data_IF_370480157269
#
_entry.id   IF_370480157269
#
_cell.length_a   1.000
_cell.length_b   1.000
_cell.length_c   1.000
_cell.angle_alpha   90.00
_cell.angle_beta   90.00
_cell.angle_gamma   90.00
#
_symmetry.space_group_name_H-M   'P 1'
#
loop_
_entity.id
_entity.type
_entity.pdbx_description
1 polymer ?
#
# COMPACT_ATOMS: atom_id res chain seq x y z
N UNK A 1 6.96 21.93 -6.45
CA UNK A 1 7.28 21.50 -8.40
C UNK A 1 6.77 20.21 -7.51
N UNK A 2 5.57 19.29 -8.78
CA UNK A 2 5.63 17.81 -8.45
C UNK A 2 6.76 17.36 -9.09
N UNK A 3 6.76 16.39 -7.97
CA UNK A 3 8.47 15.36 -8.75
C UNK A 3 7.96 14.64 -9.88
N UNK A 4 6.72 14.71 -10.55
CA UNK A 4 6.73 13.88 -11.56
C UNK A 4 6.02 14.28 -12.42
N UNK A 5 5.57 14.23 -13.62
CA UNK A 5 4.31 14.30 -14.63
C UNK A 5 3.68 13.48 -14.94
N UNK A 6 2.76 13.75 -15.43
CA UNK A 6 1.57 13.19 -15.59
C UNK A 6 1.82 12.82 -17.52
N UNK A 7 1.24 11.77 -17.68
CA UNK A 7 1.36 11.55 -19.64
C UNK A 7 0.08 10.67 -19.85
N UNK A 8 -0.67 11.25 -20.46
CA UNK A 8 -2.10 10.76 -20.97
C UNK A 8 -2.09 11.25 -22.74
N UNK A 9 -1.99 9.98 -23.30
CA UNK A 9 -1.92 9.93 -24.49
C UNK A 9 -3.50 10.49 -25.64
N UNK A 10 -4.47 10.37 -24.38
CA UNK A 10 -6.11 11.32 -24.99
C UNK A 10 -6.12 12.57 -24.95
N UNK A 11 -4.62 13.75 -23.80
CA UNK A 11 -5.00 14.67 -24.03
C UNK A 11 -4.53 15.69 -24.71
N UNK A 12 -3.63 14.77 -25.22
CA UNK A 12 -2.77 14.65 -27.09
C UNK A 12 -3.81 15.22 -28.12
N UNK A 13 -4.43 14.24 -27.98
CA UNK A 13 -5.84 13.87 -28.56
C UNK A 13 -7.06 14.94 -28.59
N UNK A 14 -6.80 16.19 -27.59
CA UNK A 14 -7.87 17.19 -27.49
C UNK A 14 -9.30 16.29 -26.83
N UNK A 15 -9.04 15.13 -26.34
CA UNK A 15 -10.12 14.44 -25.32
C UNK A 15 -10.30 14.53 -23.90
N UNK A 16 -11.38 15.84 -23.25
CA UNK A 16 -11.19 16.21 -22.00
C UNK A 16 -11.71 14.28 -21.29
N UNK A 17 -11.60 14.53 -20.32
CA UNK A 17 -11.44 13.71 -18.96
C UNK A 17 -13.29 13.31 -19.11
N UNK A 18 -13.42 12.18 -19.55
CA UNK A 18 -15.05 11.83 -19.57
C UNK A 18 -15.71 11.90 -18.41
N UNK A 19 -16.95 11.97 -18.51
CA UNK A 19 -17.37 11.17 -17.51
C UNK A 19 -18.26 9.89 -17.15
N UNK A 20 -17.70 9.51 -18.34
CA UNK A 20 -18.00 7.94 -17.82
C UNK A 20 -16.58 7.34 -17.09
N UNK A 21 -15.59 8.20 -16.55
CA UNK A 21 -14.34 7.57 -15.74
C UNK A 21 -14.60 7.39 -14.23
N UNK A 22 -15.83 8.69 -14.08
CA UNK A 22 -16.55 8.52 -12.64
C UNK A 22 -17.28 7.42 -12.50
N UNK A 23 -17.30 6.64 -13.43
CA UNK A 23 -18.20 5.17 -12.88
C UNK A 23 -17.46 3.94 -12.63
N UNK A 24 -16.41 4.14 -12.78
CA UNK A 24 -15.45 3.24 -12.48
C UNK A 24 -15.31 3.57 -10.84
N UNK A 25 -15.38 2.26 -10.24
CA UNK A 25 -15.63 2.25 -9.09
C UNK A 25 -14.05 1.65 -7.94
N UNK A 26 -13.10 1.38 -9.36
CA UNK A 26 -11.53 0.71 -9.06
C UNK A 26 -10.83 1.56 -9.68
N UNK A 27 -9.92 1.72 -9.60
CA UNK A 27 -8.59 1.67 -10.50
C UNK A 27 -7.58 1.18 -10.01
N UNK A 28 -6.54 0.20 -10.90
CA UNK A 28 -5.45 0.40 -10.47
C UNK A 28 -4.05 1.23 -11.06
N UNK A 29 -3.30 0.71 -10.51
CA UNK A 29 -1.88 1.32 -10.26
C UNK A 29 -0.79 0.53 -10.55
N UNK A 30 -0.49 -0.07 -11.59
CA UNK A 30 1.15 -0.81 -11.65
C UNK A 30 1.98 -0.61 -11.22
N UNK A 31 3.14 -0.44 -10.20
CA UNK A 31 4.70 -0.77 -10.25
C UNK A 31 5.40 -1.10 -11.05
N UNK A 32 6.19 -0.24 -11.78
CA UNK A 32 6.98 -1.03 -12.88
C UNK A 32 8.22 -1.30 -12.31
N UNK A 33 7.76 -2.64 -11.87
CA UNK A 33 8.93 -3.73 -11.14
C UNK A 33 9.57 -4.79 -12.42
N UNK A 34 10.44 -4.87 -12.73
CA UNK A 34 10.81 -6.17 -13.73
C UNK A 34 11.15 -5.86 -15.04
N UNK A 35 10.86 -6.25 -16.02
CA UNK A 35 11.14 -5.54 -17.36
C UNK A 35 10.08 -5.21 -18.53
N UNK A 36 10.44 -4.46 -19.34
CA UNK A 36 9.24 -4.29 -20.11
C UNK A 36 8.45 -4.79 -20.75
N UNK A 37 8.84 -6.41 -20.60
CA UNK A 37 7.53 -7.39 -21.37
C UNK A 37 7.04 -7.77 -20.25
N UNK A 38 7.25 -7.67 -18.87
CA UNK A 38 6.63 -7.89 -18.03
C UNK A 38 5.44 -6.62 -17.70
N UNK A 39 5.70 -5.83 -17.75
CA UNK A 39 4.79 -4.39 -17.95
C UNK A 39 3.77 -4.28 -18.93
N UNK A 40 4.51 -4.34 -20.56
CA UNK A 40 3.76 -4.61 -21.58
C UNK A 40 2.50 -5.82 -21.32
N UNK A 41 3.06 -6.68 -21.20
CA UNK A 41 1.84 -8.04 -20.27
C UNK A 41 1.15 -7.62 -19.86
N UNK A 42 1.15 -7.11 -18.64
CA UNK A 42 0.27 -6.81 -17.63
C UNK A 42 -0.80 -5.62 -18.19
N UNK A 43 -0.53 -4.80 -18.90
CA UNK A 43 -0.91 -4.19 -19.73
C UNK A 43 -2.49 -4.44 -20.35
N UNK A 44 -1.82 -4.94 -21.20
CA UNK A 44 -2.40 -5.60 -22.43
C UNK A 44 -3.71 -7.20 -21.58
N UNK A 45 -3.01 -7.62 -20.74
CA UNK A 45 -3.66 -8.17 -19.95
C UNK A 45 -4.91 -7.61 -19.37
N UNK A 46 -4.76 -6.46 -18.12
CA UNK A 46 -5.84 -5.76 -17.63
C UNK A 46 -7.17 -5.55 -18.73
N UNK A 47 -6.12 -4.24 -20.08
CA UNK A 47 -7.31 -4.02 -20.58
C UNK A 47 -7.97 -4.87 -21.29
N UNK A 48 -7.58 -5.61 -21.61
CA UNK A 48 -8.28 -6.74 -21.81
C UNK A 48 -9.49 -7.59 -21.19
N UNK A 49 -9.19 -7.75 -19.89
CA UNK A 49 -9.77 -8.34 -18.74
C UNK A 49 -10.11 -8.25 -17.41
N UNK A 50 -10.19 -6.33 -17.17
CA UNK A 50 -10.68 -5.76 -16.32
C UNK A 50 -11.39 -4.11 -16.88
N UNK A 51 -12.47 -3.91 -16.29
CA UNK A 51 -13.11 -2.79 -16.43
C UNK A 51 -12.57 -1.70 -15.40
N UNK A 52 -10.67 -1.06 -15.60
CA UNK A 52 -10.80 -0.66 -14.18
C UNK A 52 -10.22 0.71 -15.11
N UNK A 53 -9.45 1.62 -14.74
CA UNK A 53 -8.83 2.98 -14.82
C UNK A 53 -7.33 2.65 -14.76
N UNK A 54 -6.86 2.35 -15.74
CA UNK A 54 -5.68 1.95 -15.90
C UNK A 54 -4.05 3.00 -15.25
N UNK A 55 -3.39 2.98 -14.59
CA UNK A 55 -2.37 4.10 -14.30
C UNK A 55 -0.83 3.20 -13.90
N UNK A 56 -0.09 3.49 -14.62
CA UNK A 56 1.51 3.15 -14.54
C UNK A 56 2.72 4.05 -13.72
N UNK A 57 3.26 3.42 -12.95
CA UNK A 57 4.17 4.20 -12.02
C UNK A 57 5.40 3.95 -11.97
N UNK A 58 5.95 4.61 -12.56
CA UNK A 58 7.54 4.50 -13.45
C UNK A 58 8.20 5.85 -13.37
N UNK A 59 9.62 5.81 -13.71
CA UNK A 59 10.40 6.86 -13.75
C UNK A 59 10.49 7.28 -15.35
N UNK A 60 11.10 8.38 -15.33
CA UNK A 60 11.63 8.57 -16.82
C UNK A 60 12.23 8.38 -17.61
N UNK A 61 13.73 7.91 -17.06
CA UNK A 61 14.54 6.64 -17.56
C UNK A 61 13.90 5.50 -17.97
N UNK A 62 13.19 4.67 -17.40
CA UNK A 62 12.80 3.52 -17.61
C UNK A 62 11.75 4.15 -18.99
N UNK A 63 10.54 4.79 -18.70
CA UNK A 63 9.31 4.81 -20.06
C UNK A 63 10.49 5.82 -21.67
N UNK A 64 11.17 6.11 -21.31
CA UNK A 64 12.39 6.55 -22.17
C UNK A 64 12.89 5.55 -22.94
N UNK A 65 13.29 4.31 -22.33
CA UNK A 65 13.35 3.16 -22.69
C UNK A 65 12.47 2.40 -23.27
N UNK A 66 11.40 2.37 -22.69
CA UNK A 66 10.53 1.49 -23.49
C UNK A 66 9.99 2.18 -24.71
N UNK A 67 9.60 2.94 -24.61
CA UNK A 67 9.06 4.27 -25.80
C UNK A 67 7.58 3.71 -25.92
N UNK A 68 6.08 3.51 -24.75
CA UNK A 68 5.63 2.79 -25.17
C UNK A 68 3.98 3.01 -23.92
N UNK A 69 4.29 5.10 -23.96
CA UNK A 69 3.27 5.70 -24.15
C UNK A 69 2.15 5.92 -24.81
N UNK A 70 2.43 5.72 -26.12
CA UNK A 70 1.69 5.84 -27.63
C UNK A 70 0.37 5.01 -28.06
N UNK A 71 1.50 3.37 -27.76
CA UNK A 71 0.77 2.43 -27.55
C UNK A 71 -0.48 2.27 -26.54
N UNK A 72 -0.33 2.80 -25.50
CA UNK A 72 -1.80 2.81 -24.72
C UNK A 72 -2.41 4.03 -24.37
N UNK A 73 -3.24 4.65 -25.41
CA UNK A 73 -3.72 5.82 -24.82
C UNK A 73 -4.98 6.38 -24.38
N UNK A 74 -5.33 4.61 -23.72
CA UNK A 74 -6.18 4.85 -22.10
C UNK A 74 -5.23 4.25 -21.18
N UNK A 75 -3.82 4.47 -21.01
CA UNK A 75 -3.38 4.56 -19.64
C UNK A 75 -2.97 6.18 -19.42
N UNK A 76 -3.01 6.15 -18.03
CA UNK A 76 -2.35 7.33 -17.26
C UNK A 76 -1.21 6.54 -16.97
N UNK A 77 0.24 7.35 -17.86
CA UNK A 77 1.13 7.25 -17.17
C UNK A 77 1.63 8.35 -15.80
N UNK A 78 1.85 8.11 -14.85
CA UNK A 78 2.65 9.27 -13.65
C UNK A 78 4.18 8.65 -13.29
N UNK A 79 5.09 9.68 -13.94
CA UNK A 79 6.24 9.52 -14.41
C UNK A 79 7.68 10.38 -13.59
N UNK A 80 7.96 9.74 -12.80
CA UNK A 80 8.69 10.81 -11.84
C UNK A 80 10.05 10.84 -12.70
N UNK A 81 10.64 12.33 -12.16
CA UNK A 81 11.57 12.41 -13.01
C UNK A 81 13.10 11.70 -12.73
N UNK A 82 12.93 10.96 -11.39
CA UNK A 82 14.18 10.67 -10.46
C UNK A 82 13.57 9.66 -9.83
N UNK A 83 14.50 8.81 -9.32
CA UNK A 83 14.42 7.01 -8.42
C UNK A 83 13.54 8.02 -7.60
N UNK A 84 12.85 6.86 -6.96
CA UNK A 84 11.30 7.59 -5.89
C UNK A 84 11.57 6.35 -4.91
N UNK A 85 10.83 6.13 -4.01
CA UNK A 85 10.35 5.18 -3.05
C UNK A 85 9.02 4.59 -3.80
N UNK A 86 8.79 3.04 -3.18
CA UNK A 86 7.22 2.41 -3.57
C UNK A 86 6.34 3.42 -2.86
N UNK A 87 6.14 4.15 -1.80
CA UNK A 87 5.46 4.94 -1.17
C UNK A 87 4.86 6.39 -1.78
N UNK A 88 6.25 6.67 -2.77
CA UNK A 88 5.96 8.00 -3.49
C UNK A 88 4.91 7.74 -4.50
N UNK A 89 5.36 6.39 -5.50
CA UNK A 89 4.77 5.83 -6.36
C UNK A 89 3.04 5.94 -6.12
N UNK A 90 2.90 5.50 -4.93
CA UNK A 90 1.68 4.96 -4.34
C UNK A 90 1.14 6.34 -4.03
N UNK A 91 1.29 7.18 -3.11
CA UNK A 91 1.17 8.74 -2.91
C UNK A 91 0.40 9.07 -3.98
N UNK A 92 0.91 9.23 -4.85
CA UNK A 92 1.21 9.74 -6.62
C UNK A 92 -0.28 9.44 -7.05
N UNK A 93 -0.10 8.18 -7.12
CA UNK A 93 -1.53 7.27 -7.10
C UNK A 93 -2.87 7.81 -6.73
N UNK A 94 -2.70 7.79 -5.22
CA UNK A 94 -3.55 8.16 -4.47
C UNK A 94 -4.05 9.44 -4.78
N UNK A 95 -3.60 10.49 -4.91
CA UNK A 95 -3.58 11.84 -5.74
C UNK A 95 -4.41 12.23 -7.03
N UNK A 96 -4.07 11.38 -8.01
CA UNK A 96 -4.30 11.71 -9.29
C UNK A 96 -5.26 10.24 -9.46
N UNK A 97 -5.51 9.19 -9.07
CA UNK A 97 -7.27 8.52 -9.35
C UNK A 97 -8.31 9.44 -8.71
N UNK A 98 -9.31 9.14 -9.46
CA UNK A 98 -10.64 9.52 -9.06
C UNK A 98 -11.91 8.69 -8.79
N UNK A 99 -11.05 7.40 -8.34
CA UNK A 99 -11.89 6.27 -7.71
C UNK A 99 -11.71 6.73 -6.54
N UNK A 100 -12.96 5.59 -5.71
CA UNK A 100 -13.10 5.75 -4.48
C UNK A 100 -12.40 4.70 -3.86
N UNK A 101 -12.06 3.73 -4.65
CA UNK A 101 -10.85 2.72 -4.36
C UNK A 101 -10.00 2.60 -5.28
N UNK A 102 -8.45 2.28 -4.83
CA UNK A 102 -7.41 1.80 -5.76
C UNK A 102 -6.44 0.65 -5.22
N UNK A 103 -6.70 -0.48 -6.68
CA UNK A 103 -5.64 -1.57 -6.63
C UNK A 103 -4.26 -1.28 -6.88
N UNK A 104 -3.14 -1.49 -6.06
CA UNK A 104 -1.62 -1.70 -6.43
C UNK A 104 -1.18 -2.74 -6.50
N UNK A 105 -0.74 -2.93 -7.75
CA UNK A 105 0.27 -4.15 -8.29
C UNK A 105 1.66 -4.10 -8.64
N UNK A 106 2.08 -5.35 -8.77
CA UNK A 106 3.70 -5.00 -9.36
C UNK A 106 3.22 -5.70 -10.75
N UNK A 107 4.10 -4.68 -11.58
CA UNK A 107 4.14 -5.17 -13.21
C UNK A 107 4.46 -7.03 -13.63
N UNK A 108 5.90 -7.26 -12.20
CA UNK A 108 6.18 -8.62 -12.25
C UNK A 108 5.21 -9.74 -11.50
N UNK A 109 3.78 -9.02 -10.86
CA UNK A 109 2.76 -9.75 -10.70
C UNK A 109 1.52 -10.05 -11.37
N UNK A 110 0.65 -11.11 -11.50
CA UNK A 110 -0.59 -11.66 -12.47
C UNK A 110 -1.91 -11.37 -11.52
N UNK A 111 -2.90 -10.84 -12.14
CA UNK A 111 -3.95 -11.21 -11.08
C UNK A 111 -4.58 -11.96 -11.05
N UNK A 112 -5.08 -13.18 -9.85
CA UNK A 112 -5.77 -14.77 -10.45
C UNK A 112 -7.29 -14.28 -9.76
N UNK A 113 -7.43 -13.57 -8.77
CA UNK A 113 -8.90 -13.32 -7.96
C UNK A 113 -9.74 -11.73 -8.31
N UNK A 114 -10.19 -11.13 -8.43
CA UNK A 114 -10.70 -9.99 -8.43
C UNK A 114 -12.22 -9.48 -8.12
N UNK A 115 -12.68 -10.47 -7.09
CA UNK A 115 -14.00 -10.02 -7.10
C UNK A 115 -14.60 -8.74 -6.21
N UNK A 116 -14.53 -8.08 -7.38
CA UNK A 116 -15.45 -6.89 -6.77
C UNK A 116 -16.43 -6.29 -6.07
N UNK A 117 -17.55 -7.12 -6.07
CA UNK A 117 -18.58 -7.07 -5.51
C UNK A 117 -18.36 -7.52 -4.21
N UNK A 118 -17.52 -8.62 -3.77
CA UNK A 118 -17.48 -8.78 -2.42
C UNK A 118 -16.10 -7.97 -1.69
N UNK A 119 -15.01 -7.40 -2.76
CA UNK A 119 -14.48 -6.09 -2.19
C UNK A 119 -15.38 -4.83 -2.00
N UNK A 120 -15.73 -4.51 -2.82
CA UNK A 120 -16.86 -3.47 -2.07
C UNK A 120 -17.56 -3.48 -0.93
N UNK A 121 -18.29 -5.11 -0.68
CA UNK A 121 -18.61 -5.09 0.07
C UNK A 121 -18.27 -4.56 1.28
N UNK A 122 -16.95 -5.51 1.47
CA UNK A 122 -15.54 -5.69 2.46
C UNK A 122 -15.06 -4.10 3.00
N UNK A 123 -14.73 -3.30 1.54
CA UNK A 123 -14.41 -2.23 2.02
C UNK A 123 -15.30 -1.16 2.40
N UNK A 124 -16.93 -1.33 2.41
CA UNK A 124 -17.61 -0.55 2.65
C UNK A 124 -18.75 -0.82 3.69
N UNK A 125 -18.35 -1.89 4.24
CA UNK A 125 -18.44 -2.71 5.20
C UNK A 125 -18.17 -2.19 6.98
N UNK A 126 -18.74 -3.18 8.27
CA UNK A 126 -18.85 -2.20 9.13
C UNK A 126 -17.15 -1.98 9.45
N UNK A 127 -16.57 -2.18 9.18
CA UNK A 127 -15.00 -2.56 9.89
C UNK A 127 -14.45 -1.30 8.73
N UNK A 128 -15.01 -1.04 7.73
CA UNK A 128 -14.09 -0.17 6.41
C UNK A 128 -12.96 -0.05 6.81
N UNK A 129 -12.10 -0.88 6.14
CA UNK A 129 -10.70 -0.87 5.77
C UNK A 129 -10.27 0.22 5.32
N UNK A 130 -8.63 0.41 6.21
CA UNK A 130 -8.08 1.14 4.76
C UNK A 130 -7.07 0.54 3.77
N UNK A 131 -7.16 -0.88 4.00
CA UNK A 131 -6.63 -1.67 2.58
C UNK A 131 -7.19 -3.14 3.28
N UNK A 132 -6.88 -3.96 2.00
CA UNK A 132 -7.37 -5.42 1.73
C UNK A 132 -5.84 -5.69 1.24
N UNK A 133 -5.25 -6.48 1.43
CA UNK A 133 -4.06 -6.98 0.93
C UNK A 133 -4.31 -8.36 0.11
N UNK A 134 -4.03 -8.55 -1.29
CA UNK A 134 -4.30 -9.70 -1.60
C UNK A 134 -3.53 -11.35 -0.96
N UNK A 135 -4.38 -12.57 -1.30
CA UNK A 135 -3.46 -13.46 -1.09
C UNK A 135 -2.54 -13.99 -2.63
N UNK A 136 -1.48 -14.14 -1.73
CA UNK A 136 -0.35 -14.34 -2.83
C UNK A 136 -0.04 -15.96 -3.03
N UNK A 137 -0.22 -15.85 -4.42
CA UNK A 137 0.71 -17.46 -4.83
C UNK A 137 1.96 -17.12 -5.22
N UNK A 138 2.85 -18.56 -4.81
CA UNK A 138 4.27 -18.50 -5.83
C UNK A 138 4.10 -19.23 -7.38
N UNK A 139 4.90 -19.28 -8.23
CA UNK A 139 5.27 -19.86 -9.63
C UNK A 139 4.26 -21.27 -9.41
N UNK A 140 4.64 -21.81 -8.45
CA UNK A 140 3.93 -23.12 -8.22
C UNK A 140 2.27 -23.17 -7.49
N UNK A 141 1.95 -21.92 -7.83
CA UNK A 141 0.77 -21.73 -7.02
C UNK A 141 0.03 -22.28 -5.72
N UNK A 142 1.17 -21.94 -5.44
CA UNK A 142 1.04 -22.51 -3.63
C UNK A 142 0.60 -21.03 -3.00
N UNK A 143 -0.27 -21.18 -1.57
CA UNK A 143 0.05 -19.69 -0.74
C UNK A 143 1.04 -19.63 -0.02
N UNK A 144 1.38 -18.11 -0.14
CA UNK A 144 2.74 -17.63 0.39
C UNK A 144 2.38 -16.69 1.63
N UNK A 145 2.80 -17.06 2.85
CA UNK A 145 2.36 -16.04 3.81
C UNK A 145 2.52 -14.57 3.69
N UNK A 146 1.74 -13.90 3.72
CA UNK A 146 0.81 -12.67 3.42
C UNK A 146 -0.17 -11.95 4.57
N UNK A 147 0.02 -12.79 6.03
CA UNK A 147 -0.64 -11.62 6.85
C UNK A 147 0.69 -11.86 7.40
N UNK A 148 0.60 -10.24 8.04
CA UNK A 148 1.31 -9.79 9.11
C UNK A 148 1.08 -9.79 10.59
N UNK A 149 1.58 -10.51 11.07
CA UNK A 149 0.82 -10.38 12.64
C UNK A 149 2.38 -9.19 13.63
N UNK A 150 1.76 -8.49 14.38
CA UNK A 150 2.39 -7.17 14.81
C UNK A 150 3.29 -8.39 15.98
N UNK A 151 4.39 -8.25 16.32
CA UNK A 151 4.91 -8.86 17.38
C UNK A 151 6.42 -8.12 17.61
N UNK A 152 6.72 -7.98 19.38
CA UNK A 152 7.80 -7.18 19.28
C UNK A 152 9.00 -7.80 20.04
N UNK A 153 9.54 -7.54 19.33
CA UNK A 153 11.08 -8.36 20.33
C UNK A 153 12.04 -7.36 20.60
N UNK A 154 12.33 -7.11 21.93
CA UNK A 154 12.80 -6.46 22.70
C UNK A 154 12.58 -4.93 22.69
N UNK A 155 13.09 -3.63 21.66
CA UNK A 155 12.52 -2.76 21.46
C UNK A 155 12.51 -2.42 20.04
N UNK A 156 12.16 -3.54 18.90
CA UNK A 156 11.68 -3.47 17.73
C UNK A 156 10.24 -4.51 17.55
N UNK A 157 9.75 -4.08 16.44
CA UNK A 157 8.72 -4.78 16.37
C UNK A 157 9.18 -5.74 15.04
N UNK A 158 8.86 -6.60 15.12
CA UNK A 158 9.24 -7.99 14.08
C UNK A 158 7.95 -8.60 13.59
N UNK A 159 6.97 -8.61 12.76
CA UNK A 159 6.01 -9.17 12.09
C UNK A 159 5.98 -10.44 12.29
N UNK A 160 5.07 -10.97 12.37
CA UNK A 160 5.16 -12.76 12.27
C UNK A 160 4.81 -12.71 11.32
N UNK A 161 4.90 -13.94 10.16
CA UNK A 161 4.16 -13.67 8.82
C UNK A 161 3.47 -15.37 9.14
N UNK A 162 2.21 -15.54 8.75
CA UNK A 162 1.33 -16.72 8.43
C UNK A 162 0.25 -16.57 6.91
N UNK A 163 0.30 -18.06 6.86
CA UNK A 163 -0.51 -18.14 5.50
C UNK A 163 -1.82 -17.62 5.98
N UNK A 164 -2.97 -17.19 5.02
CA UNK A 164 -4.02 -16.93 4.99
C UNK A 164 -5.15 -17.75 5.04
N UNK A 165 -6.22 -17.96 5.53
CA UNK A 165 -7.08 -19.19 5.00
C UNK A 165 -7.71 -18.78 3.51
N UNK A 166 -7.59 -20.05 2.82
CA UNK A 166 -7.93 -20.14 1.35
C UNK A 166 -9.59 -21.00 1.54
N UNK A 167 -10.10 -21.39 2.01
CA UNK A 167 -11.03 -22.02 2.62
C UNK A 167 -12.29 -21.46 2.40
N UNK A 168 -12.41 -20.00 3.18
CA UNK A 168 -13.41 -19.33 3.47
C UNK A 168 -12.99 -17.66 3.06
N UNK A 169 -14.25 -16.99 2.50
CA UNK A 169 -14.23 -16.08 2.05
C UNK A 169 -14.15 -14.95 3.46
N UNK A 170 -13.36 -14.87 4.20
CA UNK A 170 -12.89 -13.88 5.29
C UNK A 170 -12.19 -13.06 5.41
N UNK A 171 -12.22 -12.10 5.99
CA UNK A 171 -11.32 -10.79 6.38
C UNK A 171 -10.57 -11.42 7.29
N UNK A 172 -9.02 -11.47 7.02
CA UNK A 172 -8.32 -11.49 8.01
C UNK A 172 -7.30 -10.51 8.34
N UNK A 173 -7.13 -9.94 9.76
CA UNK A 173 -6.36 -9.14 9.91
C UNK A 173 -4.97 -9.20 9.53
N UNK A 174 -4.42 -8.08 8.89
CA UNK A 174 -2.56 -7.96 8.42
C UNK A 174 -2.60 -6.40 8.88
N UNK A 175 -0.95 -6.80 9.52
CA UNK A 175 -0.56 -5.13 9.95
C UNK A 175 -0.36 -4.39 8.90
N UNK A 176 -0.14 -4.67 7.50
CA UNK A 176 0.54 -4.11 6.44
C UNK A 176 0.04 -4.86 5.04
N UNK A 177 -0.29 -4.52 3.69
CA UNK A 177 0.34 -4.91 2.86
C UNK A 177 1.12 -5.03 2.61
N UNK A 178 1.57 -6.95 1.97
CA UNK A 178 3.06 -6.92 1.91
C UNK A 178 3.87 -6.61 0.57
N UNK A 179 4.81 -6.11 0.26
CA UNK A 179 5.14 -5.41 -0.88
C UNK A 179 4.79 -4.44 -1.20
N UNK A 180 3.41 -3.77 -0.63
CA UNK A 180 2.69 -2.58 -0.76
C UNK A 180 1.33 -2.95 -1.63
N UNK A 181 1.32 -4.25 -1.75
CA UNK A 181 0.60 -4.62 -3.31
C UNK A 181 -0.94 -4.97 -1.65
N UNK A 182 -2.03 -3.99 -2.51
CA UNK A 182 -3.72 -4.10 -2.11
C UNK A 182 -4.50 -3.48 -2.78
N UNK A 183 -5.55 -3.24 -2.30
CA UNK A 183 -6.89 -2.27 -2.96
C UNK A 183 -6.65 -1.24 -1.58
N UNK A 184 -6.52 -0.12 -1.69
CA UNK A 184 -6.77 0.95 -0.71
C UNK A 184 -7.96 1.75 -0.47
N UNK A 185 -8.50 1.84 0.49
CA UNK A 185 -9.47 3.00 0.19
C UNK A 185 -9.00 4.73 0.52
N UNK A 186 -9.16 5.22 -0.95
CA UNK A 186 -8.39 6.46 -1.30
C UNK A 186 -8.64 7.14 -0.40
N UNK A 187 -9.71 7.61 0.37
CA UNK A 187 -10.45 8.55 1.25
C UNK A 187 -9.38 8.58 2.79
N UNK A 188 -9.46 7.04 3.31
CA UNK A 188 -8.36 6.64 4.39
C UNK A 188 -7.25 6.62 4.17
N UNK A 189 -6.85 6.44 3.19
CA UNK A 189 -5.29 6.14 2.63
C UNK A 189 -4.75 7.85 2.38
N UNK A 190 -5.61 8.82 2.14
CA UNK A 190 -4.88 10.35 2.11
C UNK A 190 -5.27 10.81 3.51
N UNK A 191 -6.55 10.63 4.29
CA UNK A 191 -6.59 10.93 5.66
C UNK A 191 -5.42 10.58 6.39
N UNK A 192 -4.96 9.52 6.59
CA UNK A 192 -3.79 8.59 7.47
C UNK A 192 -2.34 9.32 6.40
N UNK A 193 -2.60 10.24 5.38
CA UNK A 193 -1.48 11.12 4.39
C UNK A 193 -0.54 9.94 4.13
N UNK A 194 -0.99 8.86 3.62
CA UNK A 194 -0.55 8.08 2.53
C UNK A 194 1.00 7.53 3.75
N UNK A 195 1.99 7.03 2.69
CA UNK A 195 3.18 6.44 2.81
C UNK A 195 4.08 7.92 3.23
N UNK A 196 4.83 7.98 4.53
CA UNK A 196 6.09 8.56 4.63
C UNK A 196 7.34 8.36 3.89
N UNK A 197 7.13 9.80 2.97
CA UNK A 197 8.38 9.74 2.07
C UNK A 197 9.74 9.88 2.64
N UNK A 198 9.86 10.41 4.27
CA UNK A 198 11.09 10.22 4.43
C UNK A 198 11.45 8.89 5.24
N UNK A 199 10.82 8.32 5.31
CA UNK A 199 11.60 6.84 4.94
C UNK A 199 11.76 6.18 3.87
N UNK A 200 12.86 5.91 3.50
CA UNK A 200 13.08 5.27 2.12
C UNK A 200 12.89 3.63 2.09
N UNK A 201 13.19 2.59 3.23
CA UNK A 201 12.91 1.19 2.78
C UNK A 201 11.81 0.96 2.51
N UNK A 202 11.22 0.55 1.83
CA UNK A 202 9.54 -0.22 1.36
C UNK A 202 9.39 -0.75 2.61
N UNK A 203 10.39 -2.04 3.53
CA UNK A 203 9.50 -2.51 4.59
C UNK A 203 9.58 -1.48 5.53
N UNK A 204 9.83 -0.46 6.11
CA UNK A 204 10.00 0.78 6.82
C UNK A 204 8.80 1.38 6.20
N UNK A 205 8.37 1.80 5.09
CA UNK A 205 7.33 2.41 4.73
C UNK A 205 6.39 1.78 4.80
N UNK A 206 5.88 0.74 4.56
CA UNK A 206 4.77 -0.36 4.91
C UNK A 206 4.40 -0.99 6.55
N UNK A 207 5.35 -0.65 7.08
CA UNK A 207 5.22 -1.17 8.48
C UNK A 207 4.64 0.39 9.23
N UNK A 208 5.29 1.19 8.86
CA UNK A 208 4.42 2.68 9.31
C UNK A 208 3.34 3.00 8.78
N UNK A 209 3.03 2.83 7.85
CA UNK A 209 1.31 3.13 7.20
C UNK A 209 1.12 2.21 8.04
N UNK A 210 0.87 0.80 8.31
CA UNK A 210 0.51 -0.16 8.78
C UNK A 210 0.26 0.11 10.19
N UNK A 211 1.53 0.36 11.05
CA UNK A 211 1.55 0.29 12.48
C UNK A 211 0.42 1.62 12.81
N UNK A 212 0.82 3.03 12.19
CA UNK A 212 -0.09 4.40 12.38
C UNK A 212 -1.72 4.19 11.95
N UNK A 213 -2.33 3.04 10.96
CA UNK A 213 -3.10 2.75 10.21
C UNK A 213 -4.19 1.98 11.89
N UNK A 214 -3.40 1.06 12.30
CA UNK A 214 -4.34 0.42 13.41
C UNK A 214 -3.86 1.49 14.87
N UNK A 215 -2.56 2.25 14.88
CA UNK A 215 -3.12 2.93 16.31
C UNK A 215 -3.94 4.36 16.35
N UNK A 216 -4.54 4.31 14.90
CA UNK A 216 -5.48 5.47 14.81
C UNK A 216 -7.05 4.70 14.44
N UNK A 217 -6.92 3.84 14.95
CA UNK A 217 -8.03 2.44 15.17
C UNK A 217 -8.66 2.48 13.61
N UNK A 218 -8.21 2.34 12.47
CA UNK A 218 -8.25 1.65 11.23
C UNK A 218 -7.80 0.57 10.90
N UNK A 219 -8.39 -0.35 10.43
CA UNK A 219 -7.71 -1.84 9.84
C UNK A 219 -7.53 -2.17 8.76
N UNK A 220 -6.24 -3.36 8.46
CA UNK A 220 -5.81 -3.75 7.21
C UNK A 220 -6.29 -5.54 7.41
N UNK A 221 -7.34 -5.97 6.17
CA UNK A 221 -7.82 -7.43 6.05
C UNK A 221 -7.13 -7.95 4.59
N UNK A 222 -6.62 -9.24 4.83
CA UNK A 222 -6.20 -9.94 3.62
C UNK A 222 -7.76 -10.87 3.48
N UNK A 223 -8.16 -10.98 2.23
CA UNK A 223 -9.15 -12.13 1.44
C UNK A 223 -8.77 -12.78 0.20
N UNK A 224 -9.23 -14.07 0.23
CA UNK A 224 -9.14 -14.56 -1.03
C UNK A 224 -10.07 -14.31 -2.13
N UNK A 225 -11.28 -13.04 -1.96
CA UNK A 225 -11.69 -12.31 -3.26
C UNK A 225 -10.45 -11.58 -3.77
N UNK A 226 -9.48 -11.44 -3.51
CA UNK A 226 -8.56 -10.83 -3.99
C UNK A 226 -7.10 -11.56 -3.96
N UNK A 227 -6.92 -12.01 -5.09
CA UNK A 227 -5.61 -12.58 -5.31
C UNK A 227 -4.65 -12.54 -5.98
N UNK A 228 -3.16 -12.48 -6.06
CA UNK A 228 -1.93 -12.43 -7.38
C UNK A 228 -1.35 -13.50 -7.24
N UNK A 229 -0.73 -13.86 -8.57
CA UNK A 229 0.11 -14.77 -8.35
C UNK A 229 1.86 -13.84 -8.67
N UNK A 230 2.75 -14.66 -8.34
CA UNK A 230 4.16 -14.30 -8.88
C UNK A 230 4.54 -15.64 -9.84
N UNK A 231 4.84 -15.01 -11.23
CA UNK A 231 4.88 -15.98 -12.20
C UNK A 231 6.73 -16.87 -12.00
N UNK A 232 7.26 -15.99 -11.33
CA UNK A 232 8.51 -16.02 -11.16
C UNK A 232 9.34 -16.12 -9.78
N UNK A 233 8.00 -16.35 -9.19
CA UNK A 233 8.81 -16.49 -7.57
C UNK A 233 8.17 -17.28 -6.50
N UNK A 234 8.74 -18.24 -5.70
CA UNK A 234 8.53 -19.34 -4.79
C UNK A 234 7.98 -18.44 -3.17
N UNK A 235 9.05 -17.25 -3.25
CA UNK A 235 9.08 -16.63 -2.12
C UNK A 235 8.23 -15.36 -1.83
N UNK A 236 7.76 -14.64 -0.62
CA UNK A 236 8.26 -13.50 -0.66
C UNK A 236 8.94 -12.51 0.09
N UNK A 237 9.80 -11.90 -0.42
CA UNK A 237 11.59 -11.05 0.53
C UNK A 237 10.94 -9.94 0.28
N UNK A 238 11.16 -9.08 1.50
CA UNK A 238 10.99 -8.30 2.18
C UNK A 238 12.74 -7.52 2.76
N UNK A 239 12.76 -6.37 1.55
CA UNK A 239 13.74 -6.05 2.20
C UNK A 239 14.40 -5.33 3.35
N UNK A 240 14.76 -5.63 4.04
CA UNK A 240 14.97 -4.60 5.39
C UNK A 240 16.27 -3.93 5.73
N UNK A 241 17.33 -4.04 4.50
CA UNK A 241 18.63 -3.50 4.15
C UNK A 241 18.41 -1.92 4.52
N UNK A 242 17.72 -1.65 3.72
CA UNK A 242 17.26 0.15 4.01
C UNK A 242 16.56 0.56 5.13
N UNK A 243 17.44 1.32 6.12
CA UNK A 243 17.61 1.71 7.10
C UNK A 243 17.03 3.27 7.09
N UNK A 244 17.11 3.81 5.84
CA UNK A 244 16.89 5.15 6.37
C UNK A 244 15.25 5.93 6.65
N UNK A 245 15.44 6.37 7.95
CA UNK A 245 13.87 6.90 8.43
C UNK A 245 12.99 5.82 9.36
N UNK A 246 13.90 4.57 9.72
CA UNK A 246 13.69 4.05 10.81
C UNK A 246 13.57 4.77 12.13
N UNK A 247 15.02 5.28 12.46
CA UNK A 247 14.02 6.03 14.05
C UNK A 247 13.44 7.10 13.61
N UNK A 248 13.06 7.61 12.78
CA UNK A 248 11.49 8.63 12.29
C UNK A 248 10.34 7.13 12.61
N UNK A 249 10.59 6.40 12.20
CA UNK A 249 9.06 4.92 12.46
C UNK A 249 9.13 4.66 13.93
N UNK A 250 10.20 4.67 14.40
CA UNK A 250 10.26 3.78 15.33
C UNK A 250 9.44 5.35 16.64
N UNK A 251 10.45 6.61 16.55
CA UNK A 251 9.67 7.82 17.40
C UNK A 251 8.38 7.47 17.34
N UNK A 252 7.39 7.62 16.37
CA UNK A 252 5.99 7.50 15.66
C UNK A 252 5.11 6.20 16.54
N UNK A 253 5.40 5.32 16.31
CA UNK A 253 5.23 4.59 16.60
C UNK A 253 5.32 3.69 18.29
N UNK A 254 6.27 4.08 19.24
CA UNK A 254 6.64 3.58 20.44
C UNK A 254 6.44 4.93 21.43
N UNK A 255 6.84 6.09 20.94
CA UNK A 255 6.87 7.43 21.71
C UNK A 255 5.09 7.23 22.38
N UNK A 256 4.39 7.09 22.30
CA UNK A 256 3.15 7.00 22.50
C UNK A 256 2.66 5.68 23.66
N UNK A 257 2.30 5.93 25.22
CA UNK A 257 1.71 4.98 25.47
C UNK A 257 0.07 4.90 25.99
N UNK A 258 -0.82 4.90 26.06
CA UNK A 258 -2.18 4.61 26.39
C UNK A 258 -2.55 4.17 28.10
N UNK A 259 -2.54 5.25 28.82
CA UNK A 259 -2.54 4.92 30.60
C UNK A 259 -3.89 5.33 30.94
N UNK A 260 -4.75 4.53 31.30
CA UNK A 260 -6.00 4.96 32.12
C UNK A 260 -6.98 6.01 30.68
N UNK A 261 -6.92 5.55 29.59
CA UNK A 261 -7.56 5.93 28.32
C UNK A 261 -6.83 7.61 28.42
N UNK A 262 -5.80 7.87 28.62
CA UNK A 262 -4.85 9.55 28.47
C UNK A 262 -3.82 8.82 27.66
N UNK A 263 -2.96 9.16 26.36
CA UNK A 263 -2.30 9.27 25.92
C UNK A 263 -0.64 10.04 26.58
N UNK A 264 0.02 9.51 26.53
CA UNK A 264 1.53 9.84 27.38
C UNK A 264 2.32 9.98 26.72
N UNK A 265 3.44 10.93 25.99
CA UNK A 265 4.51 10.74 25.27
C UNK A 265 5.48 10.71 26.13
N UNK A 266 6.67 9.54 25.91
CA UNK A 266 7.59 9.31 26.23
C UNK A 266 8.47 9.12 24.72
N UNK A 267 10.17 9.14 25.55
CA UNK A 267 11.31 9.05 23.96
C UNK A 267 11.42 6.99 24.72
N UNK A 268 11.10 6.62 23.17
CA UNK A 268 11.64 5.12 22.55
C UNK A 268 13.27 5.08 22.60
N UNK A 269 13.59 5.12 23.51
CA UNK A 269 15.42 4.58 23.21
C UNK A 269 15.82 3.50 22.85
N UNK A 270 16.24 3.01 21.56
CA UNK A 270 17.47 3.94 21.21
C UNK A 270 17.21 5.43 19.91
N UNK A 271 16.11 4.62 19.59
CA UNK A 271 15.34 4.99 18.29
C UNK A 271 14.70 6.42 18.71
N UNK A 272 15.52 6.96 18.94
CA UNK A 272 14.76 8.88 19.42
C UNK A 272 14.75 9.71 18.00
N UNK A 273 14.10 9.95 17.24
CA UNK A 273 14.00 11.27 16.32
C UNK A 273 13.35 12.22 16.86
N UNK A 274 14.29 13.21 17.46
CA UNK A 274 13.66 14.27 18.25
C UNK A 274 13.00 15.27 17.77
N UNK A 275 13.21 15.58 16.67
CA UNK A 275 12.25 16.12 15.55
C UNK A 275 10.88 16.08 15.32
N UNK A 276 10.94 14.52 14.86
CA UNK A 276 9.92 14.04 14.70
C UNK A 276 8.94 13.87 16.06
N UNK A 277 9.54 13.71 17.35
CA UNK A 277 9.21 13.49 18.54
C UNK A 277 8.42 15.01 18.59
N UNK A 278 9.01 15.91 18.23
CA UNK A 278 8.83 17.47 18.88
C UNK A 278 7.43 17.60 18.10
N UNK A 279 7.69 17.10 16.53
CA UNK A 279 6.54 17.75 15.71
C UNK A 279 5.61 17.38 15.17
N UNK A 280 5.53 15.62 15.40
CA UNK A 280 4.74 14.96 14.88
C UNK A 280 4.08 14.22 16.08
N UNK A 281 4.72 13.81 16.92
CA UNK A 281 4.29 12.86 17.83
C UNK A 281 3.50 13.55 19.02
N UNK A 282 4.37 14.93 19.29
CA UNK A 282 3.42 15.61 20.44
C UNK A 282 2.77 16.79 20.07
N UNK A 283 2.67 17.21 18.88
CA UNK A 283 1.72 18.52 18.07
C UNK A 283 0.56 17.40 17.46
N UNK A 284 0.46 16.29 17.24
CA UNK A 284 -0.37 15.72 16.05
C UNK A 284 -0.84 14.40 16.46
N UNK A 285 0.04 13.35 16.76
CA UNK A 285 -0.22 11.98 16.97
C UNK A 285 -0.58 11.91 18.12
N UNK A 286 -0.26 12.41 19.41
CA UNK A 286 -0.67 12.16 20.71
C UNK A 286 -2.27 12.59 20.80
N UNK A 287 -2.99 13.51 19.82
CA UNK A 287 -4.45 13.33 20.12
C UNK A 287 -5.39 12.41 18.80
N UNK A 288 -4.64 12.01 17.86
CA UNK A 288 -4.91 10.85 16.86
C UNK A 288 -5.33 9.86 17.56
N UNK A 289 -4.09 8.87 17.70
CA UNK A 289 -3.78 7.95 18.49
C UNK A 289 -4.84 7.26 18.86
N UNK A 290 -5.77 6.14 19.25
CA UNK A 290 -6.39 5.60 20.07
C UNK A 290 -6.24 4.53 20.43
N UNK A 291 -5.54 3.32 20.39
CA UNK A 291 -4.41 2.90 21.12
C UNK A 291 -3.03 3.01 21.05
N UNK A 292 -2.29 2.40 21.88
CA UNK A 292 -0.79 2.35 21.30
C UNK A 292 -0.37 0.99 20.87
N UNK A 293 1.04 0.80 20.98
CA UNK A 293 1.57 -0.43 19.65
C UNK A 293 1.41 -1.51 21.18
N UNK A 294 1.77 -1.37 21.97
CA UNK A 294 1.79 -2.50 22.88
C UNK A 294 0.45 -3.39 23.66
N UNK A 295 -0.42 -2.19 23.89
CA UNK A 295 -2.12 -3.03 23.32
C UNK A 295 -2.24 -3.69 22.32
N UNK A 296 -2.08 -2.78 21.28
CA UNK A 296 -2.07 -3.65 19.78
C UNK A 296 -1.98 -5.31 19.16
N UNK A 297 -0.82 -5.01 20.40
CA UNK A 297 -0.10 -6.51 19.89
C UNK A 297 -0.65 -7.00 20.82
N UNK A 298 -1.11 -7.02 22.29
CA UNK A 298 -1.44 -7.64 23.45
C UNK A 298 -2.87 -8.40 22.74
N UNK A 299 -3.70 -7.32 21.80
CA UNK A 299 -5.21 -7.87 21.34
C UNK A 299 -5.27 -7.60 20.06
N UNK A 300 -3.66 -8.43 19.13
CA UNK A 300 -4.33 -9.07 18.10
C UNK A 300 -4.93 -9.92 17.87
N UNK A 301 -5.88 -10.47 17.05
CA UNK A 301 -7.14 -11.05 16.35
C UNK A 301 -7.87 -11.28 17.46
N UNK A 302 -7.49 -10.66 18.50
CA UNK A 302 -9.44 -10.73 19.89
C UNK A 302 -10.33 -9.98 19.02
N UNK A 303 -10.89 -9.59 18.01
CA UNK A 303 -12.04 -9.60 17.55
C UNK A 303 -12.59 -9.97 16.18
#
# INVERSE_FOLDING_TARGET
MSSYRIVFSKQDLGYRISTLYRQKQFSIGILDFGTKEDLVSALDWYLANMNLSVHVLSTEFKMEQYDITKDYPEVTFIVFKNDTTTGEFINAMADECYTDYFFIVRSDMEVVAFDGESLLKAMGGKDHPVAIAPVMLSSSLEVMPTIRAPYIRGKEIDPQSFQPDTEDVKLEPTLYPVLCSGLYDRALFQRLRGYDTEILGEYYQSLDMGVRSWLFGYKMFVTRSLAVRFPNRVSIIEDRSECIGMNRFYTKAFSIKRIAGKNLVGKWKPFVDKKVLAEEVKKKQVNLQKTDIFTSVDNWGEK
#
